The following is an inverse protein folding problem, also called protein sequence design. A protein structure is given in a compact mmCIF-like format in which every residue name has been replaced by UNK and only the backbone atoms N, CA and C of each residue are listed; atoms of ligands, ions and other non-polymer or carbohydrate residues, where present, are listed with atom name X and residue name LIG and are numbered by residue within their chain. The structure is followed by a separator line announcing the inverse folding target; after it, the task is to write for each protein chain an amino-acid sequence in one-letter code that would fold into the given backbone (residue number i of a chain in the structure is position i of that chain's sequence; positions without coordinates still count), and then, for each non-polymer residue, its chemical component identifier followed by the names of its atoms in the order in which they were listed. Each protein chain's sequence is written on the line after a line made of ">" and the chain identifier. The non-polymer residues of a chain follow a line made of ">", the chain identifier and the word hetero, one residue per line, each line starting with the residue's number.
data_IF_805737405409
#
_entry.id   IF_805737405409
#
_cell.length_a   1.000
_cell.length_b   1.000
_cell.length_c   1.000
_cell.angle_alpha   90.00
_cell.angle_beta   90.00
_cell.angle_gamma   90.00
#
_symmetry.space_group_name_H-M   'P 1'
#
loop_
_entity.id
_entity.type
_entity.pdbx_description
1 polymer ?
#
# COMPACT_ATOMS: atom_id res chain seq x y z
N UNK A 1 16.30 9.80 1.35
CA UNK A 1 15.30 9.08 1.66
C UNK A 1 14.73 9.12 2.80
N UNK A 2 13.23 9.31 2.24
CA UNK A 2 12.32 9.28 3.86
C UNK A 2 11.82 7.66 3.89
N UNK A 3 11.26 7.20 5.35
CA UNK A 3 11.05 6.26 5.93
C UNK A 3 9.36 6.40 5.77
N UNK A 4 8.81 5.54 5.41
CA UNK A 4 6.92 4.85 5.85
C UNK A 4 7.19 3.74 6.59
N UNK A 5 6.17 3.72 7.21
CA UNK A 5 5.38 2.89 7.98
C UNK A 5 4.17 2.72 6.69
N UNK A 6 3.67 1.68 6.35
CA UNK A 6 2.82 0.72 5.94
C UNK A 6 2.31 0.19 7.08
N UNK A 7 1.01 0.18 7.11
CA UNK A 7 0.19 -0.90 8.02
C UNK A 7 -0.74 -1.70 7.64
N UNK A 8 -0.10 -2.54 7.67
CA UNK A 8 -1.84 -3.54 7.82
C UNK A 8 -3.31 -4.21 8.17
N UNK A 9 -4.12 -4.20 7.06
CA UNK A 9 -5.39 -4.02 8.04
C UNK A 9 -6.35 -5.28 6.83
N UNK A 10 -6.77 -5.81 7.52
CA UNK A 10 -7.64 -7.12 6.91
C UNK A 10 -6.67 -8.31 6.04
N UNK A 11 -6.93 -7.72 5.07
CA UNK A 11 -6.57 -9.49 4.04
C UNK A 11 -5.11 -9.45 4.04
N UNK A 12 -4.97 -8.37 3.68
CA UNK A 12 -3.11 -7.61 3.62
C UNK A 12 -2.73 -7.98 4.50
N UNK A 13 -3.41 -8.04 5.74
CA UNK A 13 -2.32 -8.69 7.10
C UNK A 13 -2.10 -10.08 7.42
N UNK A 14 -3.50 -10.55 6.73
CA UNK A 14 -2.99 -11.96 6.58
C UNK A 14 -2.80 -12.83 5.79
N UNK A 15 -2.57 -12.17 4.50
CA UNK A 15 -1.07 -12.60 3.22
C UNK A 15 0.20 -12.12 4.08
N UNK A 16 0.71 -11.38 4.46
CA UNK A 16 1.82 -10.48 4.66
C UNK A 16 2.43 -11.32 6.46
N UNK A 17 1.12 -11.46 7.27
CA UNK A 17 1.28 -12.10 8.30
C UNK A 17 1.87 -11.02 9.32
N UNK A 18 2.19 -9.52 8.71
CA UNK A 18 3.08 -8.23 9.73
C UNK A 18 1.81 -7.34 9.85
N UNK A 19 1.84 -6.87 10.88
CA UNK A 19 0.57 -5.51 11.07
C UNK A 19 1.19 -4.36 10.45
N UNK A 20 2.72 -4.38 10.13
CA UNK A 20 3.09 -3.07 9.01
C UNK A 20 4.52 -3.11 9.02
N UNK A 21 4.97 -3.44 8.12
CA UNK A 21 6.77 -2.82 7.20
C UNK A 21 6.74 -1.47 6.88
N UNK A 22 8.34 -1.22 7.24
CA UNK A 22 8.89 -0.09 6.91
C UNK A 22 9.52 -0.23 5.57
N UNK A 23 9.36 0.60 4.65
CA UNK A 23 9.69 1.06 3.15
C UNK A 23 10.33 2.47 2.94
N UNK A 24 11.47 2.32 2.35
CA UNK A 24 12.22 3.68 2.22
C UNK A 24 12.11 4.47 0.53
N UNK A 25 11.74 5.44 0.38
CA UNK A 25 11.01 5.58 -0.42
C UNK A 25 11.75 7.40 -1.10
N UNK A 26 12.24 8.02 -1.92
CA UNK A 26 12.83 8.94 -2.49
C UNK A 26 11.53 10.34 -1.98
N UNK A 27 12.21 11.41 -1.91
CA UNK A 27 11.70 12.37 -2.02
C UNK A 27 10.53 12.51 -3.08
N UNK A 28 9.35 13.19 -3.01
CA UNK A 28 8.22 13.33 -3.75
C UNK A 28 7.64 11.78 -4.77
N UNK A 29 7.88 11.39 -3.89
CA UNK A 29 7.29 9.89 -4.27
C UNK A 29 5.56 9.78 -3.78
N UNK A 30 5.06 9.02 -4.77
CA UNK A 30 3.49 9.09 -5.00
C UNK A 30 3.12 7.22 -4.57
N UNK A 31 1.93 6.95 -4.94
CA UNK A 31 1.56 5.73 -4.55
C UNK A 31 1.79 4.95 -5.15
N UNK A 32 1.93 4.48 -6.23
CA UNK A 32 2.84 3.86 -7.34
C UNK A 32 4.27 3.45 -6.47
N UNK A 33 4.85 4.19 -6.37
CA UNK A 33 5.94 4.13 -5.55
C UNK A 33 5.98 3.15 -4.62
N UNK A 34 5.11 3.63 -3.58
CA UNK A 34 4.47 2.81 -2.38
C UNK A 34 4.19 1.21 -2.90
N UNK A 35 3.10 0.94 -3.28
CA UNK A 35 2.86 0.18 -4.30
C UNK A 35 4.37 -1.27 -4.81
N UNK A 36 5.10 -0.53 -5.52
CA UNK A 36 6.74 -1.13 -6.07
C UNK A 36 7.13 -1.65 -5.18
N UNK A 37 7.37 -0.68 -3.82
CA UNK A 37 8.35 -0.84 -2.99
C UNK A 37 7.95 -1.93 -2.21
N UNK A 38 6.58 -2.10 -1.66
CA UNK A 38 5.62 -2.91 -1.20
C UNK A 38 5.72 -4.55 -2.03
N UNK A 39 5.61 -4.33 -3.24
CA UNK A 39 5.86 -5.55 -3.93
C UNK A 39 6.65 -6.47 -4.21
N UNK A 40 7.86 -5.44 -3.95
CA UNK A 40 9.53 -5.57 -4.19
C UNK A 40 9.76 -6.77 -2.37
N UNK A 41 9.33 -5.70 -1.05
CA UNK A 41 10.01 -6.43 0.04
C UNK A 41 8.98 -7.34 0.47
N UNK A 42 7.30 -7.98 -0.55
CA UNK A 42 6.93 -8.65 0.33
C UNK A 42 6.24 -9.68 -1.01
N UNK A 43 6.89 -10.46 -1.58
CA UNK A 43 6.30 -10.82 -2.80
C UNK A 43 4.96 -11.53 -2.86
N UNK A 44 4.91 -11.62 -1.23
CA UNK A 44 2.87 -12.68 -1.08
C UNK A 44 2.29 -11.75 -1.49
N UNK A 45 2.37 -9.98 -1.69
CA UNK A 45 0.81 -9.48 -1.83
C UNK A 45 0.96 -9.28 -3.44
N UNK A 46 2.16 -9.94 -4.70
CA UNK A 46 2.14 -10.16 -5.75
C UNK A 46 0.73 -10.93 -6.12
N UNK A 47 -0.21 -11.05 -6.96
CA UNK A 47 -1.51 -11.78 -7.01
C UNK A 47 -2.56 -11.71 -6.14
N UNK A 48 -2.02 -11.44 -4.80
CA UNK A 48 -3.37 -11.43 -4.24
C UNK A 48 -3.50 -10.16 -4.07
N UNK A 49 -3.08 -8.99 -3.74
CA UNK A 49 -3.43 -7.36 -3.14
C UNK A 49 -3.28 -6.58 -4.25
N UNK A 50 -1.82 -7.15 -4.84
CA UNK A 50 -1.05 -6.44 -6.16
C UNK A 50 -1.11 -6.76 -7.23
N UNK A 51 -1.69 -6.19 -7.95
CA UNK A 51 -1.44 -7.32 -9.36
C UNK A 51 -0.10 -7.85 -10.11
N UNK A 52 -0.40 -8.67 -10.63
CA UNK A 52 0.98 -9.63 -10.86
C UNK A 52 1.91 -8.58 -12.04
N UNK A 53 2.55 -8.39 -11.80
CA UNK A 53 3.99 -7.53 -12.83
C UNK A 53 3.42 -5.99 -13.01
N UNK A 54 2.48 -5.56 -12.24
CA UNK A 54 1.89 -4.00 -12.09
C UNK A 54 2.16 -3.31 -10.89
N UNK A 55 2.36 -2.03 -11.03
CA UNK A 55 2.42 -1.34 -9.59
C UNK A 55 1.48 -0.59 -9.30
N UNK A 56 0.13 -1.36 -9.14
CA UNK A 56 -1.14 -0.91 -8.45
C UNK A 56 -1.70 -2.28 -8.29
N UNK A 57 -2.85 -1.58 -6.65
CA UNK A 57 -3.47 -2.74 -6.19
C UNK A 57 -4.40 -3.50 -6.93
N UNK A 58 -4.79 -4.90 -6.49
CA UNK A 58 -6.31 -5.60 -7.30
C UNK A 58 -7.63 -4.42 -6.71
N UNK A 59 -8.56 -4.64 -7.28
CA UNK A 59 -9.55 -4.71 -7.00
C UNK A 59 -10.16 -4.60 -5.31
N UNK A 60 -10.79 -4.15 -4.96
CA UNK A 60 -11.01 -4.44 -3.11
C UNK A 60 -10.31 -3.77 -2.40
N UNK A 61 -8.99 -3.26 -2.89
CA UNK A 61 -8.04 -2.88 -1.83
C UNK A 61 -7.92 -1.50 -1.88
N UNK A 62 -7.26 -0.24 -1.13
CA UNK A 62 -7.17 0.48 -0.94
C UNK A 62 -5.74 1.39 0.14
N UNK A 63 -5.36 2.27 -0.36
CA UNK A 63 -4.73 3.05 0.75
C UNK A 63 -5.81 3.84 1.66
N UNK A 64 -5.01 4.08 2.81
CA UNK A 64 -5.98 5.62 3.70
C UNK A 64 -4.59 5.98 4.14
N UNK A 65 -4.54 7.45 3.46
CA UNK A 65 -3.60 8.38 3.96
C UNK A 65 -4.18 9.41 4.84
N UNK A 66 -3.77 9.43 6.25
CA UNK A 66 -4.13 10.16 7.30
C UNK A 66 -5.97 10.35 7.06
N UNK A 67 -6.35 9.46 6.95
CA UNK A 67 -8.08 9.52 6.78
C UNK A 67 -8.82 9.73 5.49
N UNK A 68 -8.36 9.69 4.39
CA UNK A 68 -8.42 9.23 3.12
C UNK A 68 -8.33 8.27 2.05
N UNK A 69 -9.19 7.55 1.82
CA UNK A 69 -8.89 6.50 1.02
C UNK A 69 -8.33 6.82 -0.58
N UNK A 70 -7.36 6.14 -1.05
CA UNK A 70 -6.75 5.85 -2.22
C UNK A 70 -7.06 4.70 -2.69
N UNK A 71 -7.34 4.36 -4.32
CA UNK A 71 -7.68 3.04 -4.64
C UNK A 71 -7.20 2.68 -6.15
N UNK A 72 -7.35 3.83 -6.83
CA UNK A 72 -6.39 3.89 -8.17
C UNK A 72 -5.46 5.07 -8.11
N UNK A 73 -5.38 5.83 -7.14
CA UNK A 73 -4.34 7.23 -7.95
C UNK A 73 -2.84 7.39 -7.63
N UNK A 74 -2.17 6.37 -8.23
CA UNK A 74 -0.95 6.48 -8.08
C UNK A 74 0.03 7.38 -8.14
N UNK A 75 -0.68 8.41 -8.47
CA UNK A 75 0.57 9.56 -9.02
C UNK A 75 0.10 10.27 -7.25
N UNK A 76 -0.98 10.44 -6.38
CA UNK A 76 -1.03 10.51 -5.52
C UNK A 76 0.28 10.77 -4.17
N UNK A 77 0.51 12.05 -4.15
CA UNK A 77 2.00 11.90 -3.39
C UNK A 77 1.81 11.85 -2.19
N UNK A 78 2.89 11.16 -1.60
CA UNK A 78 2.94 10.73 -0.04
C UNK A 78 4.01 11.93 0.68
N UNK A 79 3.83 11.84 1.58
CA UNK A 79 5.45 13.50 2.50
C UNK A 79 5.16 12.59 3.74
N UNK A 80 6.90 13.12 4.19
CA UNK A 80 7.03 12.77 5.35
C UNK A 80 6.11 12.91 6.46
N UNK A 81 6.17 11.79 7.39
CA UNK A 81 5.13 11.93 8.77
C UNK A 81 3.57 11.41 8.11
N UNK A 82 3.47 11.23 6.84
CA UNK A 82 2.00 10.41 6.43
C UNK A 82 1.76 9.01 7.04
N UNK A 83 0.92 8.70 7.15
CA UNK A 83 -0.14 7.86 8.37
C UNK A 83 -0.65 6.74 6.84
N UNK A 84 0.41 5.40 6.31
CA UNK A 84 -0.25 4.88 5.26
C UNK A 84 -0.63 3.52 5.77
N UNK A 85 -2.20 3.46 5.12
CA UNK A 85 -2.76 1.83 6.07
C UNK A 85 -3.20 1.34 4.56
N UNK A 86 -2.76 -0.26 4.53
CA UNK A 86 -3.39 -0.77 3.55
C UNK A 86 -4.08 -1.69 3.74
N UNK A 87 -5.66 -1.78 2.80
CA UNK A 87 -6.98 -2.67 3.58
C UNK A 87 -7.75 -2.72 2.32
N UNK A 88 -8.51 -3.58 2.31
CA UNK A 88 -9.71 -4.23 2.11
C UNK A 88 -10.77 -3.45 2.44
N UNK A 89 -10.96 -3.25 1.24
CA UNK A 89 -12.87 -2.41 1.28
C UNK A 89 -13.77 -2.91 1.60
N UNK A 90 -14.47 -3.06 2.43
CA UNK A 90 -15.71 -3.39 2.91
C UNK A 90 -16.64 -3.24 1.52
N UNK A 91 -17.01 -4.38 0.59
CA UNK A 91 -17.90 -4.45 -0.71
C UNK A 91 -19.15 -4.67 -0.19
N UNK A 92 -19.96 -4.36 0.78
CA UNK A 92 -21.00 -4.07 1.17
C UNK A 92 -21.92 -5.33 0.59
N UNK A 93 -21.47 -6.68 0.58
CA UNK A 93 -22.38 -7.28 -0.26
C UNK A 93 -22.18 -8.85 0.01
#
# INVERSE_FOLDING_TARGET
>A
MNRYIVQMFGLPREVTELREVEIELKDGANLGDVVAALRHEILALEGQVIRAGENRLMEHYAFNINGRFYSEDREVQIQEGDRIMLLTLATGG
#
